data_IF_803457033110
#
_entry.id   IF_803457033110
#
_cell.length_a   1.000
_cell.length_b   1.000
_cell.length_c   1.000
_cell.angle_alpha   90.00
_cell.angle_beta   90.00
_cell.angle_gamma   90.00
#
_symmetry.space_group_name_H-M   'P 1'
#
loop_
_entity.id
_entity.type
_entity.pdbx_description
1 polymer ?
#
# COMPACT_ATOMS: atom_id res chain seq x y z
N UNK A 1 -18.46 4.90 6.16
CA UNK A 1 -17.55 4.78 4.97
C UNK A 1 -16.26 5.08 6.45
N UNK A 2 -14.88 4.71 5.91
CA UNK A 2 -14.02 4.64 6.90
C UNK A 2 -13.39 5.97 7.32
N UNK A 3 -12.90 5.86 8.11
CA UNK A 3 -12.34 6.78 8.81
C UNK A 3 -11.08 7.30 7.92
N UNK A 4 -10.19 8.22 8.11
CA UNK A 4 -8.88 8.87 7.70
C UNK A 4 -7.80 8.51 9.04
N UNK A 5 -6.56 7.80 8.59
CA UNK A 5 -5.66 7.57 9.30
C UNK A 5 -4.81 8.53 8.78
N UNK A 6 -3.99 9.36 9.59
CA UNK A 6 -3.25 10.08 9.22
C UNK A 6 -1.52 9.38 9.04
N UNK A 7 -0.76 9.45 8.50
CA UNK A 7 0.90 9.22 8.89
C UNK A 7 1.69 9.89 8.47
N UNK A 8 3.05 9.52 8.27
CA UNK A 8 4.08 10.28 7.99
C UNK A 8 4.36 10.57 5.91
N UNK A 9 3.48 9.71 5.61
CA UNK A 9 3.82 9.68 4.42
C UNK A 9 2.47 10.23 3.36
N UNK A 10 0.96 9.60 4.25
CA UNK A 10 -0.05 11.12 3.93
C UNK A 10 -0.74 10.10 4.89
N UNK A 11 -2.24 9.53 3.99
CA UNK A 11 -3.21 9.07 4.95
C UNK A 11 -3.75 7.69 4.19
N UNK A 12 -4.59 7.29 4.98
CA UNK A 12 -5.15 6.10 4.20
C UNK A 12 -6.56 5.74 5.26
N UNK A 13 -7.64 5.01 4.35
CA UNK A 13 -9.02 4.89 4.55
C UNK A 13 -8.74 3.52 4.24
N UNK A 14 -10.00 2.66 5.64
CA UNK A 14 -10.27 1.10 5.30
C UNK A 14 -11.50 1.67 4.33
N UNK A 15 -11.54 0.82 3.07
CA UNK A 15 -12.83 0.96 2.38
C UNK A 15 -13.71 -0.27 3.15
N UNK A 16 -13.07 -1.31 3.12
CA UNK A 16 -13.97 -2.67 3.27
C UNK A 16 -13.28 -3.67 4.12
N UNK A 17 -13.31 -4.25 5.02
CA UNK A 17 -13.01 -5.21 5.75
C UNK A 17 -14.01 -6.25 5.96
N UNK A 18 -13.38 -7.59 5.91
CA UNK A 18 -13.86 -8.87 6.07
C UNK A 18 -12.93 -9.52 6.57
N UNK A 19 -13.18 -11.12 7.24
CA UNK A 19 -12.55 -11.87 7.58
C UNK A 19 -11.73 -12.62 5.98
N UNK A 20 -10.43 -12.54 6.10
CA UNK A 20 -9.55 -13.20 4.92
C UNK A 20 -9.61 -11.56 4.00
N UNK A 21 -10.05 -10.69 4.15
CA UNK A 21 -9.53 -9.17 3.19
C UNK A 21 -9.95 -7.47 3.46
N UNK A 22 -8.89 -7.05 3.32
CA UNK A 22 -8.82 -5.67 3.32
C UNK A 22 -8.76 -4.98 2.24
N UNK A 23 -9.57 -3.87 2.12
CA UNK A 23 -9.17 -3.06 1.29
C UNK A 23 -9.26 -1.70 1.68
N UNK A 24 -8.13 -0.72 1.12
CA UNK A 24 -7.92 0.43 1.48
C UNK A 24 -7.47 1.42 0.20
N UNK A 25 -7.61 2.77 0.83
CA UNK A 25 -7.41 3.76 0.12
C UNK A 25 -6.53 4.55 0.20
N UNK A 26 -5.26 4.65 -0.36
CA UNK A 26 -3.80 5.05 0.26
C UNK A 26 -3.59 6.46 -0.47
N UNK A 27 -3.37 7.58 -0.04
CA UNK A 27 -2.62 8.97 -0.42
C UNK A 27 -1.31 9.21 -0.15
N UNK A 28 -0.31 9.00 -0.69
CA UNK A 28 0.94 9.12 -0.61
C UNK A 28 1.48 10.57 -0.89
N UNK A 29 1.90 11.55 -0.15
CA UNK A 29 2.46 12.74 -0.50
C UNK A 29 3.72 12.89 -1.13
N UNK A 30 3.68 14.06 -1.81
CA UNK A 30 5.18 13.84 -2.64
C UNK A 30 6.38 13.43 -1.93
N UNK A 31 7.05 12.63 -2.66
CA UNK A 31 8.71 12.98 -2.21
C UNK A 31 8.46 11.60 -0.79
N UNK A 32 6.98 11.34 -0.32
CA UNK A 32 7.31 10.57 0.92
C UNK A 32 7.37 9.25 0.35
N UNK A 33 7.57 7.95 1.42
CA UNK A 33 7.46 6.60 1.41
C UNK A 33 7.18 5.74 2.37
N UNK A 34 6.49 5.10 2.40
CA UNK A 34 6.07 3.54 3.55
C UNK A 34 7.52 3.50 4.12
N UNK A 35 7.53 2.75 4.84
CA UNK A 35 8.83 1.41 5.40
C UNK A 35 9.04 0.26 4.35
N UNK A 36 10.19 -0.01 4.13
CA UNK A 36 10.50 -1.09 3.94
C UNK A 36 9.96 -1.96 4.53
N UNK A 37 8.66 -3.42 4.02
CA UNK A 37 8.26 -3.61 4.89
C UNK A 37 7.89 -5.37 4.35
N UNK A 38 7.51 -6.31 4.99
CA UNK A 38 6.71 -7.34 4.81
C UNK A 38 5.98 -7.99 5.72
N UNK A 39 4.83 -8.68 5.14
CA UNK A 39 4.06 -9.49 5.90
C UNK A 39 4.01 -11.34 5.70
N UNK A 40 3.50 -11.86 6.92
CA UNK A 40 3.40 -13.03 6.82
C UNK A 40 2.16 -13.93 6.22
N UNK A 41 1.06 -13.29 6.76
CA UNK A 41 -0.10 -13.83 6.74
C UNK A 41 -1.10 -13.29 5.53
N UNK A 42 -0.83 -12.33 4.71
CA UNK A 42 -1.13 -11.96 3.43
C UNK A 42 -0.51 -11.35 2.83
N UNK A 43 -1.56 -11.31 1.23
CA UNK A 43 -0.54 -10.94 -0.29
C UNK A 43 -1.21 -9.37 -0.02
N UNK A 44 -0.75 -8.71 -0.90
CA UNK A 44 -1.43 -7.41 -1.48
C UNK A 44 -1.18 -6.96 -2.47
N UNK A 45 -2.18 -6.81 -3.38
CA UNK A 45 -2.27 -6.15 -4.63
C UNK A 45 -2.65 -5.11 -4.33
N UNK A 46 -1.58 -3.92 -5.54
CA UNK A 46 -1.80 -2.38 -5.27
C UNK A 46 -2.08 -1.99 -6.64
N UNK A 47 -2.62 -1.17 -7.07
CA UNK A 47 -3.86 -0.67 -8.28
C UNK A 47 -3.67 0.59 -7.80
N UNK A 48 -2.90 1.57 -9.14
CA UNK A 48 -2.16 2.56 -9.23
C UNK A 48 -3.80 3.41 -9.84
N UNK A 49 -4.51 3.96 -9.00
CA UNK A 49 -5.36 5.37 -9.50
C UNK A 49 -4.70 6.41 -9.95
N UNK A 50 -4.34 7.07 -9.32
CA UNK A 50 -3.03 8.72 -9.48
C UNK A 50 -1.69 8.72 -9.36
N UNK A 51 -0.76 9.32 -9.89
CA UNK A 51 0.14 9.53 -10.00
C UNK A 51 1.16 8.34 -10.76
N UNK A 52 2.35 8.15 -9.77
CA UNK A 52 3.65 7.20 -9.74
C UNK A 52 3.97 6.81 -8.73
N UNK A 53 3.93 5.30 -8.70
CA UNK A 53 4.69 4.74 -7.61
C UNK A 53 5.92 4.11 -7.87
N UNK A 54 6.85 4.08 -6.93
CA UNK A 54 8.32 3.08 -7.31
C UNK A 54 8.07 1.94 -6.25
N UNK A 55 8.27 1.17 -6.31
CA UNK A 55 7.77 -0.08 -5.43
C UNK A 55 8.97 -0.85 -5.75
N UNK A 56 9.97 -1.07 -4.53
CA UNK A 56 11.54 -1.59 -4.78
C UNK A 56 12.42 -1.26 -6.14
N UNK A 57 11.97 0.04 -6.36
CA UNK A 57 12.83 0.76 -6.98
C UNK A 57 12.24 0.64 -8.77
N UNK A 58 11.12 0.44 -9.05
CA UNK A 58 10.60 -0.24 -10.33
C UNK A 58 9.87 1.08 -10.20
N UNK A 59 9.58 1.95 -11.61
CA UNK A 59 8.17 2.47 -11.42
C UNK A 59 6.85 2.00 -12.30
N UNK A 60 6.13 2.25 -11.66
CA UNK A 60 4.49 2.08 -12.15
C UNK A 60 3.73 3.59 -12.25
N UNK A 61 2.58 3.00 -13.14
CA UNK A 61 2.11 4.71 -13.28
C UNK A 61 0.74 4.14 -13.52
N UNK A 62 -0.37 5.06 -13.14
CA UNK A 62 -2.04 4.84 -13.27
C UNK A 62 -2.33 3.70 -14.39
N UNK A 63 -2.80 3.17 -13.83
CA UNK A 63 -3.70 1.90 -14.17
C UNK A 63 -2.44 0.99 -13.92
N UNK A 64 -1.65 0.61 -13.61
CA UNK A 64 -0.63 0.00 -13.51
C UNK A 64 -0.99 -0.59 -12.22
N UNK A 65 -0.95 -1.87 -11.79
CA UNK A 65 -1.03 -3.17 -10.33
C UNK A 65 0.21 -3.56 -10.24
N UNK A 66 0.27 -4.16 -9.07
CA UNK A 66 1.89 -4.69 -8.66
C UNK A 66 0.85 -5.64 -7.62
N UNK A 67 1.68 -6.82 -7.68
CA UNK A 67 1.66 -8.27 -6.91
C UNK A 67 2.48 -8.04 -5.74
N UNK A 68 2.48 -8.37 -4.43
CA UNK A 68 3.30 -8.01 -3.62
C UNK A 68 2.86 -9.25 -2.53
N UNK A 69 3.78 -10.46 -3.04
CA UNK A 69 2.87 -12.05 -2.35
C UNK A 69 3.48 -12.05 -0.66
N UNK A 70 3.25 -12.67 -0.26
CA UNK A 70 3.34 -13.11 1.25
C UNK A 70 4.89 -13.20 1.33
N UNK A 71 5.20 -12.97 2.35
CA UNK A 71 7.05 -12.21 3.19
C UNK A 71 7.62 -11.73 2.01
N UNK A 72 7.30 -11.09 0.79
CA UNK A 72 8.19 -10.35 0.29
C UNK A 72 8.54 -8.89 0.32
N UNK A 73 9.40 -8.40 0.86
CA UNK A 73 9.71 -7.06 1.17
C UNK A 73 9.79 -6.49 0.06
N UNK A 74 8.86 -5.14 0.27
CA UNK A 74 8.52 -4.03 -0.70
C UNK A 74 8.59 -2.68 0.28
N UNK A 75 9.13 -2.00 -0.44
CA UNK A 75 9.35 -0.43 -0.27
C UNK A 75 8.54 0.40 -1.21
N UNK A 76 7.33 0.98 -1.18
CA UNK A 76 6.31 2.10 -1.71
C UNK A 76 6.88 3.20 -1.36
N UNK A 77 7.26 3.97 -2.87
CA UNK A 77 7.77 5.13 -2.60
C UNK A 77 7.49 6.69 -3.87
N UNK A 78 6.62 7.43 -3.40
CA UNK A 78 6.56 8.32 -4.35
C UNK A 78 7.38 9.33 -4.17
N UNK A 79 7.43 9.11 -5.56
CA UNK A 79 9.20 9.91 -6.03
C UNK A 79 9.10 11.23 -6.78
N UNK A 80 7.57 11.30 -6.95
CA UNK A 80 7.60 12.34 -7.66
C UNK A 80 7.11 14.01 -6.95
N UNK A 81 6.36 14.81 -7.97
CA UNK A 81 5.89 15.95 -7.06
C UNK A 81 4.51 16.35 -7.14
N UNK A 82 3.85 15.23 -7.22
CA UNK A 82 2.54 15.09 -7.29
C UNK A 82 2.17 13.78 -6.30
N UNK A 83 0.76 13.68 -5.77
CA UNK A 83 -0.03 12.60 -5.11
C UNK A 83 0.25 11.76 -5.58
N UNK A 84 0.71 10.35 -5.32
CA UNK A 84 0.21 9.24 -5.77
C UNK A 84 -0.80 8.47 -4.58
N UNK A 85 -2.00 8.14 -5.62
CA UNK A 85 -3.25 7.63 -4.82
C UNK A 85 -3.35 5.99 -5.23
N UNK A 86 -3.49 5.19 -4.24
CA UNK A 86 -3.69 3.44 -4.39
C UNK A 86 -5.07 3.16 -3.95
N UNK A 87 -5.16 1.82 -4.85
CA UNK A 87 -6.07 0.94 -4.13
C UNK A 87 -5.05 -0.16 -3.98
N UNK A 88 -5.00 -0.57 -2.00
CA UNK A 88 -4.22 -2.02 -1.71
C UNK A 88 -5.33 -2.94 -1.57
N UNK A 89 -5.33 -3.83 -1.88
CA UNK A 89 -6.09 -5.46 -1.52
C UNK A 89 -5.43 -6.13 -0.70
N UNK A 90 -5.63 -6.25 0.43
CA UNK A 90 -5.01 -7.19 1.32
C UNK A 90 -5.81 -8.54 1.76
N UNK A 91 -5.36 -9.52 1.38
CA UNK A 91 -5.91 -10.95 1.07
C UNK A 91 -4.78 -12.20 1.69
N UNK A 92 -5.67 -12.95 2.31
CA UNK A 92 -4.90 -13.94 2.63
C UNK A 92 -5.60 -14.57 4.40
N UNK A 93 -4.33 -15.29 5.16
CA UNK A 93 -5.24 -15.58 6.15
C UNK A 93 -5.72 -14.65 7.30
N UNK A 94 -4.73 -13.38 7.42
CA UNK A 94 -5.35 -12.67 8.69
C UNK A 94 -4.84 -10.73 7.53
N UNK A 95 -5.61 -9.98 8.20
CA UNK A 95 -5.08 -9.21 7.25
C UNK A 95 -4.77 -7.73 8.48
N UNK A 96 -4.59 -8.07 9.47
CA UNK A 96 -4.17 -6.94 10.68
C UNK A 96 -2.92 -6.35 10.75
N UNK A 97 -2.29 -5.12 10.97
CA UNK A 97 -1.62 -4.22 11.35
C UNK A 97 -0.08 -4.74 11.48
N UNK A 98 -0.37 -5.58 12.98
CA UNK A 98 0.77 -6.06 13.28
C UNK A 98 1.33 -7.13 12.28
N UNK A 99 0.72 -7.50 11.61
CA UNK A 99 1.94 -8.47 10.45
C UNK A 99 2.59 -7.92 9.89
N UNK A 100 3.44 -7.47 10.45
CA UNK A 100 4.18 -6.53 9.85
C UNK A 100 5.80 -6.72 10.41
N UNK A 101 6.99 -7.14 9.46
CA UNK A 101 8.14 -6.58 10.02
C UNK A 101 8.89 -5.30 8.96
N UNK A 102 9.64 -5.07 9.52
CA UNK A 102 10.19 -3.48 8.57
C UNK A 102 11.58 -4.06 8.97
N UNK A 103 12.57 -3.06 7.73
CA UNK A 103 13.90 -3.35 8.36
C UNK A 103 15.00 -1.87 7.44
#
# INVERSE_FOLDING_TARGET
>A
MGKITETRWGWYKVLNEQPGYKIKYLWINPGKSLSDQRHFKRNEHWFILEGELSMNGDLYHKNDFINVPVENWHLAANITNKPCVVCEIQYGEECIEEDIERR
#
